data_IF_375175459609
#
_entry.id   IF_375175459609
#
_cell.length_a   1.000
_cell.length_b   1.000
_cell.length_c   1.000
_cell.angle_alpha   90.00
_cell.angle_beta   90.00
_cell.angle_gamma   90.00
#
_symmetry.space_group_name_H-M   'P 1'
#
loop_
_entity.id
_entity.type
_entity.pdbx_description
1 polymer ?
#
# COMPACT_ATOMS: atom_id res chain seq x y z
N UNK A 1 -13.57 18.38 -0.30
CA UNK A 1 -14.06 17.06 -0.62
C UNK A 1 -14.98 16.80 0.57
N UNK A 2 -14.37 16.83 2.01
CA UNK A 2 -15.44 16.46 2.95
C UNK A 2 -16.47 17.57 3.08
N UNK A 3 -16.64 18.70 2.85
CA UNK A 3 -17.64 19.69 2.52
C UNK A 3 -18.80 19.55 1.41
N UNK A 4 -18.51 18.50 0.67
CA UNK A 4 -19.19 18.40 -0.37
C UNK A 4 -19.86 17.18 -0.20
N UNK A 5 -18.76 15.96 -0.06
CA UNK A 5 -19.24 14.60 -0.25
C UNK A 5 -19.32 14.02 1.26
N UNK A 6 -19.12 14.70 2.75
CA UNK A 6 -19.38 14.37 3.86
C UNK A 6 -17.85 13.27 4.10
N UNK A 7 -17.98 12.88 5.49
CA UNK A 7 -17.01 12.42 6.36
C UNK A 7 -16.77 11.21 6.07
N UNK A 8 -18.01 10.43 5.64
CA UNK A 8 -18.47 9.23 5.65
C UNK A 8 -17.78 9.08 4.53
N UNK A 9 -18.30 9.32 3.40
CA UNK A 9 -17.77 9.48 1.74
C UNK A 9 -16.47 9.23 1.71
N UNK A 10 -15.58 10.59 2.22
CA UNK A 10 -14.37 10.59 2.01
C UNK A 10 -13.02 9.58 3.03
N UNK A 11 -13.95 9.08 3.72
CA UNK A 11 -13.39 7.99 4.76
C UNK A 11 -13.72 6.78 4.39
N UNK A 12 -13.99 6.08 3.17
CA UNK A 12 -14.77 5.19 2.33
C UNK A 12 -13.21 5.14 1.10
N UNK A 13 -14.00 6.62 0.97
CA UNK A 13 -12.03 7.15 -0.27
C UNK A 13 -10.85 6.77 0.13
N UNK A 14 -10.62 7.21 1.51
CA UNK A 14 -9.30 6.76 2.28
C UNK A 14 -9.01 5.83 2.81
N UNK A 15 -9.73 4.90 2.88
CA UNK A 15 -9.61 3.54 3.97
C UNK A 15 -10.12 2.17 3.06
N UNK A 16 -11.13 2.57 2.58
CA UNK A 16 -11.45 0.80 2.33
C UNK A 16 -10.64 0.47 1.51
N UNK A 17 -11.11 -1.03 1.15
CA UNK A 17 -10.23 -1.48 0.40
C UNK A 17 -10.35 -1.29 -1.56
N UNK A 18 -11.35 -1.11 -1.77
CA UNK A 18 -12.22 -1.58 -3.21
C UNK A 18 -13.12 -0.40 -3.35
N UNK A 19 -13.17 1.07 -3.17
CA UNK A 19 -13.99 1.60 -3.30
C UNK A 19 -13.27 3.21 -3.80
N UNK A 20 -12.35 3.12 -4.72
CA UNK A 20 -12.00 4.35 -5.43
C UNK A 20 -12.18 5.35 -5.17
N UNK A 21 -11.85 6.97 -5.16
CA UNK A 21 -12.24 8.51 -5.49
C UNK A 21 -12.94 8.51 -6.66
N UNK A 22 -13.44 9.12 -7.01
CA UNK A 22 -13.95 9.71 -8.50
C UNK A 22 -13.09 9.87 -9.27
N UNK A 23 -12.51 9.11 -10.28
CA UNK A 23 -11.58 9.58 -11.44
C UNK A 23 -11.32 11.17 -11.49
N UNK A 24 -10.37 11.37 -11.72
CA UNK A 24 -9.78 12.82 -12.29
C UNK A 24 -10.71 13.14 -13.75
N UNK A 25 -10.93 14.16 -14.43
CA UNK A 25 -10.73 14.69 -15.80
C UNK A 25 -9.51 14.75 -15.99
N UNK A 26 -9.55 14.12 -17.60
CA UNK A 26 -8.17 13.88 -18.22
C UNK A 26 -7.56 15.48 -18.50
N UNK A 27 -8.73 16.41 -18.54
CA UNK A 27 -8.21 17.37 -19.05
C UNK A 27 -7.88 18.84 -18.01
N UNK A 28 -8.06 17.90 -16.29
CA UNK A 28 -8.03 18.90 -15.46
C UNK A 28 -6.41 19.00 -15.21
N UNK A 29 -5.87 20.55 -14.55
CA UNK A 29 -4.56 20.47 -14.52
C UNK A 29 -3.52 19.57 -13.93
N UNK A 30 -3.97 18.79 -12.87
CA UNK A 30 -3.63 18.11 -12.07
C UNK A 30 -3.65 16.38 -12.54
N UNK A 31 -3.92 16.35 -13.69
CA UNK A 31 -4.17 14.83 -14.48
C UNK A 31 -2.81 14.65 -14.93
N UNK A 32 -2.30 13.48 -14.74
CA UNK A 32 -1.45 12.88 -15.57
C UNK A 32 -0.96 12.28 -16.78
N UNK A 33 -2.70 12.25 -17.18
CA UNK A 33 -2.75 11.66 -18.80
C UNK A 33 -2.06 12.28 -19.87
N UNK A 34 -1.45 13.99 -20.18
CA UNK A 34 -0.35 14.26 -20.83
C UNK A 34 1.19 14.60 -20.64
N UNK A 35 1.22 13.95 -19.26
CA UNK A 35 2.33 13.94 -19.13
C UNK A 35 3.60 12.78 -18.91
N UNK A 36 4.64 13.75 -20.38
CA UNK A 36 5.76 13.38 -21.01
C UNK A 36 6.63 11.86 -20.52
N UNK A 37 6.25 11.79 -18.64
CA UNK A 37 7.10 10.92 -18.17
C UNK A 37 5.99 9.75 -18.00
N UNK A 38 4.92 9.51 -18.68
CA UNK A 38 4.09 8.72 -18.85
C UNK A 38 3.48 7.96 -20.24
N UNK A 39 3.94 9.36 -21.17
CA UNK A 39 4.03 8.98 -22.47
C UNK A 39 3.93 7.39 -23.26
N UNK A 40 5.04 6.60 -22.60
CA UNK A 40 5.08 5.03 -22.90
C UNK A 40 4.12 4.13 -22.61
N UNK A 41 3.34 4.54 -21.66
CA UNK A 41 1.99 3.61 -20.38
C UNK A 41 0.83 3.82 -21.43
N UNK A 42 0.05 2.29 -21.62
CA UNK A 42 -0.91 2.16 -22.87
C UNK A 42 -1.88 3.01 -21.88
N UNK A 43 -1.96 3.29 -20.42
CA UNK A 43 -2.79 3.66 -19.33
C UNK A 43 -2.42 4.83 -18.47
N UNK A 44 -2.60 5.77 -18.26
CA UNK A 44 -2.28 6.48 -17.27
C UNK A 44 -3.78 6.54 -16.29
N UNK A 45 -3.27 5.80 -15.11
CA UNK A 45 -5.13 5.55 -14.09
C UNK A 45 -5.42 6.86 -13.58
N UNK A 46 -6.94 7.04 -13.95
CA UNK A 46 -7.84 8.27 -13.31
C UNK A 46 -7.88 8.57 -11.89
N UNK A 47 -7.97 6.86 -11.37
CA UNK A 47 -8.19 6.80 -9.87
C UNK A 47 -7.66 5.56 -10.03
N UNK A 48 -7.75 5.06 -8.77
CA UNK A 48 -7.20 4.20 -8.06
C UNK A 48 -7.60 3.64 -6.39
N UNK A 49 -8.39 2.46 -6.17
CA UNK A 49 -8.26 2.16 -4.70
C UNK A 49 -7.16 0.61 -4.36
N UNK A 50 -7.12 0.28 -2.99
CA UNK A 50 -5.75 -0.41 -2.39
C UNK A 50 -6.34 -1.62 -3.08
N UNK A 51 -7.34 -2.03 -3.21
CA UNK A 51 -7.44 -3.20 -4.58
C UNK A 51 -6.80 -3.16 -5.88
N UNK A 52 -6.70 -2.10 -6.69
CA UNK A 52 -5.69 -1.91 -8.19
C UNK A 52 -4.56 -1.89 -7.75
N UNK A 53 -4.27 -1.76 -6.35
CA UNK A 53 -2.72 -1.64 -6.28
C UNK A 53 -2.19 -2.51 -5.72
N UNK A 54 -3.27 -3.31 -4.72
CA UNK A 54 -2.64 -4.81 -4.46
C UNK A 54 -3.14 -5.70 -6.00
N UNK A 55 -3.92 -5.86 -7.17
CA UNK A 55 -3.50 -6.25 -8.28
C UNK A 55 -1.95 -6.22 -9.09
N UNK A 56 -1.58 -4.94 -8.85
CA UNK A 56 -0.54 -4.60 -9.70
C UNK A 56 0.85 -5.16 -9.11
N UNK A 57 0.98 -5.26 -7.48
CA UNK A 57 1.92 -5.40 -6.99
C UNK A 57 2.09 -6.59 -6.60
N UNK A 58 1.23 -7.81 -6.28
CA UNK A 58 1.06 -9.07 -6.29
C UNK A 58 1.99 -9.88 -7.24
N UNK A 59 1.85 -9.74 -8.45
CA UNK A 59 2.76 -10.12 -9.76
C UNK A 59 4.05 -9.66 -9.43
N UNK A 60 4.48 -8.65 -9.39
CA UNK A 60 5.40 -8.05 -9.17
C UNK A 60 6.46 -8.73 -8.25
N UNK A 61 5.55 -8.96 -6.97
CA UNK A 61 5.83 -9.31 -5.90
C UNK A 61 6.85 -10.84 -5.90
N UNK A 62 5.96 -11.79 -7.06
CA UNK A 62 5.92 -13.14 -6.64
C UNK A 62 7.25 -12.99 -8.23
N UNK A 63 7.48 -12.65 -9.60
CA UNK A 63 8.00 -12.21 -10.20
C UNK A 63 9.69 -11.53 -9.95
N UNK A 64 9.74 -11.00 -8.52
CA UNK A 64 11.03 -10.23 -8.75
C UNK A 64 11.53 -10.35 -6.71
N UNK A 65 10.54 -9.75 -6.05
CA UNK A 65 10.82 -9.90 -4.74
C UNK A 65 10.36 -10.91 -4.36
N UNK A 66 9.79 -11.94 -4.24
CA UNK A 66 9.90 -13.70 -3.83
C UNK A 66 10.76 -14.24 -4.29
N UNK A 67 11.47 -14.19 -5.78
CA UNK A 67 12.26 -15.18 -6.37
C UNK A 67 13.66 -14.47 -6.08
N UNK A 68 14.06 -13.02 -4.86
CA UNK A 68 15.30 -12.79 -4.52
C UNK A 68 15.90 -13.38 -2.86
N UNK A 69 14.48 -13.55 -2.32
CA UNK A 69 13.98 -13.80 -0.86
C UNK A 69 14.22 -15.52 -1.33
N UNK A 70 13.89 -16.10 -1.68
CA UNK A 70 13.92 -17.77 -2.27
C UNK A 70 15.92 -17.98 -2.73
N UNK A 71 16.70 -16.92 -2.96
CA UNK A 71 17.68 -17.16 -3.44
C UNK A 71 18.78 -16.33 -2.05
N UNK A 72 17.85 -16.40 -0.95
CA UNK A 72 18.65 -15.81 0.33
C UNK A 72 18.84 -14.32 0.24
N UNK A 73 18.76 -13.71 -0.40
CA UNK A 73 18.58 -12.17 -0.40
C UNK A 73 17.85 -11.63 0.64
N UNK A 74 18.45 -10.35 1.14
CA UNK A 74 17.78 -9.50 2.08
C UNK A 74 17.03 -8.27 0.78
N UNK A 75 16.52 -8.27 1.32
CA UNK A 75 15.38 -7.44 0.22
C UNK A 75 14.61 -6.27 0.90
N UNK A 76 15.28 -4.74 0.35
CA UNK A 76 14.82 -3.82 1.23
C UNK A 76 13.69 -3.05 0.27
N UNK A 77 12.71 -3.12 0.37
CA UNK A 77 10.90 -2.64 -0.31
C UNK A 77 11.21 -0.81 0.13
N UNK A 78 11.37 0.34 -0.45
CA UNK A 78 11.43 1.84 -0.64
C UNK A 78 9.47 2.27 -1.27
N UNK A 79 8.63 2.28 -0.36
CA UNK A 79 7.72 2.85 -1.59
C UNK A 79 6.62 3.69 -0.71
N UNK A 80 5.41 4.22 -1.40
CA UNK A 80 4.63 4.92 -0.82
C UNK A 80 3.80 3.96 0.16
N UNK A 81 3.03 4.52 1.61
CA UNK A 81 2.46 4.08 2.19
C UNK A 81 1.54 3.09 1.98
N UNK A 82 0.47 3.54 0.83
CA UNK A 82 -0.55 2.60 0.14
C UNK A 82 -0.24 1.41 -0.93
N UNK A 83 1.18 1.29 -1.66
CA UNK A 83 1.94 0.19 -1.88
C UNK A 83 2.53 -0.46 -0.82
N UNK A 84 3.13 -0.01 0.82
CA UNK A 84 3.33 -0.65 1.50
C UNK A 84 2.06 -2.00 2.65
N UNK A 85 0.93 -0.80 2.36
CA UNK A 85 -0.66 -1.54 2.99
C UNK A 85 -1.01 -2.96 1.71
N UNK A 86 -0.47 -2.48 0.79
CA UNK A 86 -0.95 -3.70 -0.71
C UNK A 86 -0.03 -4.94 0.06
N UNK A 87 1.44 -4.35 0.45
CA UNK A 87 1.77 -5.72 0.56
C UNK A 87 2.03 -6.41 1.80
N UNK A 88 1.58 -5.89 2.92
CA UNK A 88 1.46 -6.25 3.91
C UNK A 88 0.11 -6.76 4.29
N UNK A 89 -0.85 -6.53 3.37
CA UNK A 89 -2.51 -7.35 3.65
C UNK A 89 -2.03 -8.26 2.58
N UNK A 90 -1.30 -8.38 1.45
CA UNK A 90 -0.93 -9.92 1.06
C UNK A 90 -0.32 -10.91 2.00
N UNK A 91 0.64 -10.27 3.22
CA UNK A 91 1.77 -11.10 3.88
C UNK A 91 1.18 -12.11 4.52
N UNK A 92 0.51 -11.17 5.10
CA UNK A 92 -0.42 -11.18 6.52
C UNK A 92 -1.71 -11.96 6.27
N UNK A 93 -2.54 -11.79 5.09
CA UNK A 93 -3.53 -12.39 4.75
C UNK A 93 -4.91 -11.60 5.18
N UNK A 94 -4.58 -9.88 5.24
CA UNK A 94 -5.60 -8.88 5.94
C UNK A 94 -6.57 -8.58 5.53
N UNK A 95 -8.01 -9.44 6.20
CA UNK A 95 -9.28 -8.80 5.58
C UNK A 95 -9.36 -7.82 4.40
N UNK A 96 -10.32 -7.22 3.81
CA UNK A 96 -10.43 -6.56 3.29
C UNK A 96 -11.46 -5.18 4.16
N UNK A 97 -12.14 -5.80 5.35
CA UNK A 97 -12.77 -4.81 6.17
C UNK A 97 -11.62 -4.44 7.57
N UNK A 98 -10.76 -5.27 7.66
CA UNK A 98 -9.47 -4.95 8.67
C UNK A 98 -8.15 -3.90 8.03
N UNK A 99 -7.91 -4.52 6.68
CA UNK A 99 -7.12 -3.53 6.11
C UNK A 99 -7.50 -1.45 6.03
N UNK A 100 -8.63 -1.82 6.67
CA UNK A 100 -9.14 -0.21 6.82
C UNK A 100 -8.23 0.34 7.82
N UNK A 101 -7.82 -0.36 8.79
CA UNK A 101 -7.17 -0.08 10.26
C UNK A 101 -5.94 0.07 9.93
N UNK A 102 -5.33 -0.39 9.09
CA UNK A 102 -3.97 -0.01 9.23
C UNK A 102 -3.30 0.75 8.57
N UNK A 103 -2.28 1.72 9.47
CA UNK A 103 -1.51 2.68 9.34
C UNK A 103 0.02 2.28 9.19
N UNK A 104 0.64 2.76 8.35
CA UNK A 104 2.22 2.23 8.16
C UNK A 104 3.11 3.68 8.57
N UNK A 105 3.75 3.88 9.34
CA UNK A 105 4.84 5.12 9.95
C UNK A 105 5.17 5.53 8.65
N UNK A 106 6.15 7.05 8.60
CA UNK A 106 7.06 7.46 7.51
C UNK A 106 8.42 6.68 8.54
N UNK A 107 8.97 6.19 7.09
CA UNK A 107 10.37 6.31 8.16
C UNK A 107 10.90 5.41 9.20
N UNK A 108 10.14 4.67 9.84
CA UNK A 108 10.30 3.08 10.51
C UNK A 108 10.33 2.04 9.58
N UNK A 109 11.24 1.37 9.79
CA UNK A 109 11.46 -0.16 9.09
C UNK A 109 10.87 -1.42 9.69
N UNK A 110 10.11 -1.75 8.81
CA UNK A 110 8.99 -3.18 9.45
C UNK A 110 9.76 -3.91 8.69
N UNK A 111 10.05 -4.93 9.61
CA UNK A 111 10.95 -6.40 9.43
C UNK A 111 9.84 -7.26 9.08
N UNK A 112 10.08 -8.12 7.96
CA UNK A 112 9.48 -9.56 7.59
C UNK A 112 10.45 -10.57 7.60
N UNK A 113 10.27 -11.59 8.69
CA UNK A 113 11.34 -12.85 8.65
C UNK A 113 10.27 -13.85 7.72
N UNK A 114 11.18 -14.65 6.73
CA UNK A 114 10.62 -15.62 5.96
C UNK A 114 11.42 -17.09 6.02
N UNK A 115 10.43 -17.69 6.18
CA UNK A 115 11.54 -19.35 5.76
C UNK A 115 10.89 -20.15 4.62
N UNK A 116 12.34 -20.81 3.94
CA UNK A 116 11.64 -21.30 2.86
C UNK A 116 11.73 -22.56 3.12
N UNK A 117 10.45 -23.53 2.99
CA UNK A 117 10.03 -24.93 3.46
C UNK A 117 9.20 -25.38 1.88
N UNK A 118 9.81 -26.22 1.34
CA UNK A 118 9.44 -27.19 0.48
C UNK A 118 9.18 -26.09 -0.75
N UNK A 119 9.97 -25.34 -0.95
CA UNK A 119 9.87 -24.03 -2.38
C UNK A 119 8.97 -23.15 -2.12
N UNK A 120 8.01 -23.01 -0.81
CA UNK A 120 7.46 -21.93 -0.71
C UNK A 120 8.00 -21.24 0.49
N UNK A 121 7.66 -19.93 0.24
CA UNK A 121 8.10 -18.93 1.43
C UNK A 121 7.11 -18.77 2.02
N UNK A 122 7.06 -18.93 3.62
CA UNK A 122 6.39 -18.82 4.83
C UNK A 122 7.01 -17.35 5.43
N UNK A 123 5.97 -16.46 6.43
CA UNK A 123 6.05 -15.64 6.86
C UNK A 123 6.74 -16.35 7.83
N UNK A 124 7.61 -15.98 8.83
CA UNK A 124 7.43 -16.18 10.13
C UNK A 124 7.15 -15.54 11.51
N UNK A 125 6.89 -14.60 10.92
CA UNK A 125 6.45 -13.28 12.02
C UNK A 125 5.19 -12.45 11.36
N UNK A 126 4.14 -12.49 11.36
CA UNK A 126 2.88 -12.48 11.05
C UNK A 126 3.00 -10.51 11.83
N UNK A 127 2.35 -9.63 11.16
CA UNK A 127 2.20 -8.33 11.25
C UNK A 127 4.03 -7.71 11.43
N UNK A 128 4.97 -8.41 11.01
CA UNK A 128 6.24 -7.81 11.20
C UNK A 128 7.04 -7.22 12.59
N UNK A 129 8.37 -7.09 12.09
CA UNK A 129 8.58 -6.80 13.96
C UNK A 129 9.11 -4.68 13.03
N UNK A 130 8.56 -3.63 14.15
CA UNK A 130 9.45 -2.58 13.46
C UNK A 130 10.39 -2.36 14.36
N UNK A 131 11.56 -1.89 14.11
CA UNK A 131 12.84 -1.67 14.53
C UNK A 131 12.81 -0.80 15.07
N UNK A 132 12.18 0.63 15.47
CA UNK A 132 11.28 1.36 16.71
C UNK A 132 10.00 1.09 16.90
N UNK A 133 9.36 0.05 18.11
CA UNK A 133 8.06 0.25 18.08
C UNK A 133 7.68 1.39 18.71
N UNK A 134 7.93 1.85 19.40
CA UNK A 134 7.40 2.68 19.88
C UNK A 134 7.28 4.30 19.14
N UNK A 135 8.40 4.84 18.22
CA UNK A 135 8.25 6.00 17.33
C UNK A 135 7.32 5.31 16.25
N UNK A 136 7.11 4.19 15.92
CA UNK A 136 6.32 3.35 14.77
C UNK A 136 4.56 3.63 15.27
N UNK A 137 4.33 3.30 16.91
CA UNK A 137 3.32 3.49 16.92
C UNK A 137 2.93 4.85 17.21
N UNK A 138 3.19 5.95 17.51
CA UNK A 138 3.39 7.50 17.38
C UNK A 138 2.91 7.83 15.63
N UNK A 139 4.09 7.36 15.08
CA UNK A 139 4.05 7.58 13.97
C UNK A 139 2.35 7.01 13.21
N UNK A 140 2.49 5.84 13.09
CA UNK A 140 0.73 5.53 12.85
C UNK A 140 -0.12 6.09 13.36
N UNK A 141 -0.05 6.50 14.66
CA UNK A 141 -1.57 7.23 15.33
C UNK A 141 -1.52 8.84 14.55
N UNK A 142 -0.32 9.02 14.19
CA UNK A 142 -0.02 10.46 13.28
C UNK A 142 -0.78 10.47 11.89
N UNK A 143 -0.39 9.09 11.41
CA UNK A 143 -0.75 8.68 9.54
C UNK A 143 -2.75 8.88 10.20
N UNK A 144 -2.90 7.77 10.75
CA UNK A 144 -4.51 8.20 11.58
C UNK A 144 -5.31 9.19 11.64
N UNK A 145 -4.69 10.11 12.11
CA UNK A 145 -5.10 11.52 12.42
C UNK A 145 -5.48 12.87 11.14
N UNK A 146 -4.25 11.90 9.95
CA UNK A 146 -4.21 13.10 8.56
C UNK A 146 -5.81 13.29 8.00
N UNK A 147 -6.82 12.25 8.50
CA UNK A 147 -7.98 12.64 8.21
C UNK A 147 -8.85 13.93 8.69
N UNK A 148 -8.10 14.02 10.14
CA UNK A 148 -9.24 15.06 10.97
C UNK A 148 -8.79 16.22 10.60
N UNK A 149 -8.15 16.68 9.72
CA UNK A 149 -8.26 18.30 9.80
C UNK A 149 -8.66 18.91 8.94
#
# INVERSE_FOLDING_TARGET
IKKEFGDEQFMLWRRSYNTPPPAIDPENEYSQTHDPRYANLDEVPLTECLLDVVNRLVPYYHESIEQDLKAGKNVMVAAHGNSLRALVKYLDNISDDDIAGLNIPTGIPLVYHFELANGELKVTNPGGDYLDPEAAAAGAAAVAAQGNK
#
